data_IF_125996757723
#
_entry.id   IF_125996757723
#
_cell.length_a   1.000
_cell.length_b   1.000
_cell.length_c   1.000
_cell.angle_alpha   90.00
_cell.angle_beta   90.00
_cell.angle_gamma   90.00
#
_symmetry.space_group_name_H-M   'P 1'
#
loop_
_entity.id
_entity.type
_entity.pdbx_description
1 polymer ?
#
# COMPACT_ATOMS: atom_id res chain seq x y z
N UNK A 1 3.75 11.54 -12.66
CA UNK A 1 4.51 10.01 -13.04
C UNK A 1 3.89 8.89 -12.15
N UNK A 2 3.39 8.30 -11.65
CA UNK A 2 3.48 7.46 -10.54
C UNK A 2 3.83 6.30 -11.01
N UNK A 3 4.26 5.58 -9.75
CA UNK A 3 4.72 3.88 -9.67
C UNK A 3 3.84 3.49 -9.09
N UNK A 4 3.13 3.73 -8.51
CA UNK A 4 2.17 3.35 -7.44
C UNK A 4 0.84 2.33 -8.16
N UNK A 5 0.85 0.99 -7.50
CA UNK A 5 -0.28 -0.23 -7.60
C UNK A 5 -1.10 -0.41 -6.31
N UNK A 6 -1.99 -1.34 -6.54
CA UNK A 6 -2.62 -2.28 -5.55
C UNK A 6 -2.38 -3.48 -5.81
N UNK A 7 -1.81 -5.10 -4.93
CA UNK A 7 -2.13 -6.14 -5.49
C UNK A 7 -2.64 -6.68 -4.52
N UNK A 8 -4.36 -7.57 -5.06
CA UNK A 8 -5.12 -8.15 -4.34
C UNK A 8 -5.01 -9.51 -4.48
N UNK A 9 -4.89 -10.12 -3.60
CA UNK A 9 -4.42 -11.74 -3.68
C UNK A 9 -5.85 -12.29 -3.17
N UNK A 10 -7.05 -13.31 -3.71
CA UNK A 10 -7.81 -14.07 -2.78
C UNK A 10 -8.19 -15.53 -2.75
N UNK A 11 -7.99 -15.98 -2.09
CA UNK A 11 -8.31 -17.34 -1.94
C UNK A 11 -9.23 -18.05 -1.70
N UNK A 12 -9.94 -18.99 -2.17
CA UNK A 12 -11.53 -19.50 -1.70
C UNK A 12 -11.12 -20.74 -0.54
N UNK A 13 -10.65 -21.30 -0.90
CA UNK A 13 -10.20 -22.37 0.11
C UNK A 13 -8.97 -22.20 1.37
N UNK A 14 -8.13 -21.32 1.30
CA UNK A 14 -7.21 -20.70 2.37
C UNK A 14 -7.48 -19.32 2.78
N UNK A 15 -7.68 -18.96 4.45
CA UNK A 15 -7.64 -17.80 4.87
C UNK A 15 -6.20 -17.49 4.73
N UNK A 16 -6.08 -15.75 4.52
CA UNK A 16 -5.03 -15.60 3.88
C UNK A 16 -4.06 -14.31 5.54
N UNK A 17 -3.38 -13.96 5.47
CA UNK A 17 -3.50 -13.14 7.08
C UNK A 17 -1.90 -11.94 6.20
N UNK A 18 -2.62 -10.71 6.55
CA UNK A 18 -2.09 -9.29 6.35
C UNK A 18 -0.91 -9.58 6.75
N UNK A 19 -0.51 -10.42 8.36
CA UNK A 19 1.15 -10.70 8.99
C UNK A 19 2.71 -10.99 8.31
N UNK A 20 2.86 -10.35 7.05
CA UNK A 20 3.49 -10.51 6.56
C UNK A 20 4.73 -9.62 6.19
N UNK A 21 5.58 -9.34 6.01
CA UNK A 21 6.91 -8.98 5.68
C UNK A 21 6.69 -7.69 4.62
N UNK A 22 7.21 -7.02 4.11
CA UNK A 22 7.28 -5.97 3.11
C UNK A 22 8.49 -6.82 2.32
N UNK A 23 8.49 -6.84 0.71
CA UNK A 23 9.58 -6.67 -0.27
C UNK A 23 10.11 -5.81 -0.57
N UNK A 24 9.58 -4.44 -0.79
CA UNK A 24 10.33 -2.62 -0.25
C UNK A 24 11.12 -2.95 0.51
N UNK A 25 12.36 -3.02 0.32
CA UNK A 25 13.45 -2.85 1.42
C UNK A 25 13.90 -1.59 2.13
N UNK A 26 13.26 -0.90 1.83
CA UNK A 26 12.54 0.89 2.40
C UNK A 26 12.01 0.90 3.18
N UNK A 27 11.24 -0.15 3.64
CA UNK A 27 10.03 -0.01 4.60
C UNK A 27 10.09 -1.19 5.41
N UNK A 28 10.24 -0.84 6.50
CA UNK A 28 10.34 -2.37 7.47
C UNK A 28 8.98 -2.18 7.82
N UNK A 29 8.01 -3.22 8.88
CA UNK A 29 7.06 -3.39 9.09
C UNK A 29 7.11 -3.15 10.98
N UNK A 30 6.55 -2.58 11.63
CA UNK A 30 6.18 -2.33 12.99
C UNK A 30 4.92 -2.66 13.46
N UNK A 31 4.39 -3.51 14.19
CA UNK A 31 2.99 -3.08 14.78
C UNK A 31 1.81 -2.93 13.85
N UNK A 32 1.72 -3.47 12.39
CA UNK A 32 1.28 -3.08 11.56
C UNK A 32 1.11 -1.92 10.01
N UNK A 33 2.20 -1.54 11.08
CA UNK A 33 2.65 -0.03 9.99
C UNK A 33 3.85 0.07 9.54
N UNK A 34 3.84 0.16 8.12
CA UNK A 34 5.29 0.32 7.45
C UNK A 34 6.03 1.63 7.69
N UNK A 35 7.49 1.13 8.24
CA UNK A 35 8.38 2.21 8.99
C UNK A 35 9.42 2.37 8.37
N UNK A 36 9.83 3.55 7.60
CA UNK A 36 11.03 4.16 6.46
C UNK A 36 12.55 3.51 7.26
N UNK A 37 12.79 2.32 6.52
CA UNK A 37 14.25 2.03 6.93
C UNK A 37 15.46 3.00 5.87
N UNK A 38 16.44 3.70 7.20
CA UNK A 38 17.14 4.42 6.72
C UNK A 38 18.73 3.85 6.05
N UNK A 39 18.77 2.81 7.12
CA UNK A 39 19.86 2.33 6.79
C UNK A 39 19.47 0.55 5.74
N UNK A 40 18.86 1.02 5.08
CA UNK A 40 18.16 -0.18 4.21
C UNK A 40 19.25 -0.54 2.91
N UNK A 41 19.55 -1.73 2.91
CA UNK A 41 20.32 -2.22 1.57
C UNK A 41 19.07 -2.63 0.28
N UNK A 42 19.36 -1.69 -0.45
CA UNK A 42 18.64 -1.35 -1.82
C UNK A 42 18.67 -2.71 -2.40
N UNK A 43 18.63 -4.00 -1.85
CA UNK A 43 18.19 -5.47 -2.75
C UNK A 43 17.07 -5.97 -2.00
N UNK A 44 16.27 -6.30 -2.85
CA UNK A 44 14.83 -7.26 -3.35
C UNK A 44 14.67 -7.91 -1.66
N UNK A 45 13.81 -7.45 -0.92
CA UNK A 45 13.49 -8.19 0.32
C UNK A 45 12.17 -9.59 0.13
N UNK A 46 12.68 -10.58 0.72
CA UNK A 46 12.04 -12.06 0.43
C UNK A 46 10.76 -11.68 1.68
N UNK A 47 9.58 -11.83 1.33
CA UNK A 47 8.24 -11.73 1.89
C UNK A 47 8.77 -12.80 3.00
N UNK A 48 8.16 -12.30 4.42
CA UNK A 48 8.32 -13.52 5.49
C UNK A 48 7.13 -13.20 6.33
N UNK A 49 6.66 -14.50 6.98
CA UNK A 49 5.60 -14.24 7.77
C UNK A 49 6.03 -14.02 9.07
N UNK A 50 4.95 -12.88 9.94
CA UNK A 50 5.43 -12.08 11.08
C UNK A 50 5.03 -13.12 12.12
N UNK A 51 4.23 -14.04 11.66
CA UNK A 51 3.90 -14.34 13.05
C UNK A 51 3.74 -15.67 12.59
N UNK A 52 3.91 -16.97 13.54
CA UNK A 52 3.80 -18.69 13.16
C UNK A 52 2.30 -19.32 13.07
N UNK A 53 1.76 -18.45 11.73
CA UNK A 53 0.07 -19.50 11.26
C UNK A 53 0.76 -19.71 9.82
N UNK A 54 0.09 -20.89 9.44
CA UNK A 54 -0.29 -21.18 8.42
C UNK A 54 -0.84 -20.64 7.53
N UNK A 55 -1.94 -19.15 7.60
CA UNK A 55 -2.50 -18.27 6.99
C UNK A 55 -1.11 -17.52 6.44
N UNK A 56 -0.61 -16.81 7.38
CA UNK A 56 0.38 -15.95 7.12
C UNK A 56 1.97 -16.53 6.62
N UNK A 57 2.42 -17.49 6.54
CA UNK A 57 3.05 -18.80 5.47
C UNK A 57 2.48 -18.74 4.14
N UNK A 58 1.27 -19.33 3.65
CA UNK A 58 1.15 -19.42 2.96
C UNK A 58 0.53 -17.86 2.18
N UNK A 59 0.12 -17.00 2.66
CA UNK A 59 0.76 -15.37 2.37
C UNK A 59 1.70 -15.21 1.77
N UNK A 60 2.76 -15.35 2.48
CA UNK A 60 4.28 -14.78 2.07
C UNK A 60 4.84 -15.71 0.95
N UNK A 61 4.09 -17.09 1.07
CA UNK A 61 4.33 -17.90 -0.38
C UNK A 61 4.29 -17.09 -1.37
N UNK A 62 2.33 -16.98 -1.63
CA UNK A 62 2.02 -16.12 -2.53
C UNK A 62 2.80 -15.19 -3.30
N UNK A 63 3.20 -13.76 -1.96
CA UNK A 63 3.37 -12.47 -2.79
C UNK A 63 4.62 -13.31 -3.32
N UNK A 64 5.85 -13.76 -2.51
CA UNK A 64 7.33 -14.44 -3.22
C UNK A 64 6.83 -15.06 -4.47
N UNK A 65 5.69 -15.77 -4.65
CA UNK A 65 6.21 -16.42 -5.98
C UNK A 65 5.19 -15.30 -7.13
N UNK A 66 4.41 -14.91 -6.46
CA UNK A 66 3.95 -13.44 -7.75
C UNK A 66 4.88 -12.62 -8.26
N UNK A 67 6.20 -12.03 -6.86
CA UNK A 67 7.35 -11.50 -6.84
C UNK A 67 8.17 -11.82 -8.05
N UNK A 68 8.24 -13.46 -7.85
CA UNK A 68 9.48 -13.48 -8.90
C UNK A 68 8.64 -14.14 -10.41
N UNK A 69 7.71 -14.35 -10.77
CA UNK A 69 6.93 -14.21 -11.59
C UNK A 69 6.62 -13.30 -12.68
N UNK A 70 6.21 -11.98 -12.26
CA UNK A 70 5.62 -11.10 -12.69
C UNK A 70 7.40 -10.61 -12.79
N UNK A 71 8.06 -10.39 -11.94
CA UNK A 71 10.01 -10.50 -12.72
C UNK A 71 9.90 -10.85 -13.41
N UNK A 72 10.34 -12.01 -14.12
CA UNK A 72 10.38 -13.12 -15.22
C UNK A 72 9.76 -12.32 -16.27
N UNK A 73 8.31 -12.07 -16.26
CA UNK A 73 8.16 -11.60 -17.42
C UNK A 73 7.81 -10.37 -17.68
N UNK A 74 8.23 -9.22 -16.93
CA UNK A 74 8.72 -8.18 -17.21
C UNK A 74 10.14 -7.73 -17.48
N UNK A 75 11.01 -8.82 -17.16
CA UNK A 75 12.49 -8.54 -17.30
C UNK A 75 12.92 -8.64 -19.17
N UNK A 76 11.47 -9.46 -19.61
CA UNK A 76 12.22 -9.82 -20.90
C UNK A 76 10.67 -8.86 -22.23
N UNK A 77 9.79 -8.38 -21.42
CA UNK A 77 8.87 -7.03 -21.67
C UNK A 77 9.36 -6.59 -22.75
N UNK A 78 9.04 -6.33 -24.10
CA UNK A 78 9.03 -5.28 -24.62
C UNK A 78 9.70 -3.76 -24.61
N UNK A 79 9.02 -3.28 -23.64
CA UNK A 79 9.03 -2.01 -22.91
C UNK A 79 10.27 -1.70 -22.24
N UNK A 80 10.03 -2.87 -21.83
CA UNK A 80 11.67 -2.44 -20.43
C UNK A 80 13.20 -3.25 -21.48
N UNK A 81 13.01 -4.36 -22.25
CA UNK A 81 14.16 -4.44 -23.63
C UNK A 81 14.33 -2.95 -24.35
N UNK A 82 13.24 -1.80 -24.46
CA UNK A 82 13.39 -0.64 -25.04
C UNK A 82 13.98 0.61 -24.15
N UNK A 83 13.32 -0.06 -22.71
CA UNK A 83 14.02 0.89 -21.90
C UNK A 83 15.89 0.63 -21.88
N UNK A 84 15.93 -0.43 -21.81
CA UNK A 84 17.64 -0.81 -21.56
C UNK A 84 17.86 -0.78 -22.76
N UNK A 85 17.61 -0.63 -23.91
CA UNK A 85 18.30 -0.33 -25.28
C UNK A 85 18.23 1.26 -25.09
N UNK A 86 17.79 1.76 -24.72
CA UNK A 86 17.94 3.48 -24.13
C UNK A 86 18.76 4.03 -23.11
N UNK A 87 19.57 2.92 -22.17
CA UNK A 87 20.11 3.04 -21.50
C UNK A 87 19.70 3.25 -19.98
N UNK A 88 18.18 3.34 -20.09
CA UNK A 88 17.46 3.49 -18.73
C UNK A 88 17.23 2.13 -18.00
N UNK A 89 17.14 2.96 -16.45
CA UNK A 89 16.91 1.33 -15.77
C UNK A 89 15.38 0.57 -15.89
N UNK A 90 15.48 -0.17 -16.01
CA UNK A 90 14.58 -1.65 -16.20
C UNK A 90 13.33 -1.42 -15.22
N UNK A 91 11.88 -1.18 -15.24
CA UNK A 91 11.03 -1.35 -14.02
C UNK A 91 10.56 -2.87 -14.13
N UNK A 92 11.53 -3.61 -13.61
CA UNK A 92 10.92 -5.24 -14.09
C UNK A 92 10.69 -6.09 -12.53
N UNK A 93 10.68 -5.33 -11.47
CA UNK A 93 10.26 -5.09 -10.50
C UNK A 93 8.91 -5.05 -9.50
N UNK A 94 7.98 -5.39 -8.96
CA UNK A 94 7.15 -4.80 -8.18
C UNK A 94 7.69 -5.11 -7.04
N UNK A 95 7.71 -4.26 -6.42
CA UNK A 95 7.94 -4.16 -4.66
C UNK A 95 6.29 -3.77 -3.81
N UNK A 96 6.41 -4.83 -3.47
CA UNK A 96 4.96 -4.86 -2.17
C UNK A 96 5.28 -4.35 -0.45
N UNK A 97 4.03 -3.88 -0.22
CA UNK A 97 4.28 -2.86 1.32
C UNK A 97 3.05 -3.18 1.90
N UNK A 98 2.77 -3.01 3.17
CA UNK A 98 2.05 -2.49 3.82
C UNK A 98 0.58 -3.87 3.90
N UNK A 99 1.11 -4.66 3.81
CA UNK A 99 -0.01 -5.66 3.47
C UNK A 99 -1.30 -5.62 4.67
N UNK A 100 -2.22 -5.73 4.41
CA UNK A 100 -3.43 -5.64 5.07
C UNK A 100 -4.71 -7.29 4.89
N UNK A 101 -5.16 -7.67 5.25
CA UNK A 101 -5.98 -9.30 5.29
C UNK A 101 -7.56 -8.65 5.82
N UNK A 102 -7.89 -7.61 6.68
CA UNK A 102 -9.03 -7.50 7.11
C UNK A 102 -9.38 -5.82 7.41
N UNK A 103 -10.57 -5.75 7.14
CA UNK A 103 -10.95 -3.88 7.09
C UNK A 103 -10.92 -3.82 8.68
N UNK A 104 -10.06 -2.63 9.43
CA UNK A 104 -10.36 -2.61 10.69
C UNK A 104 -11.72 -2.45 11.21
N UNK A 105 -12.11 -2.93 12.39
CA UNK A 105 -13.18 -2.27 13.09
C UNK A 105 -12.86 -1.05 13.94
N UNK A 106 -13.74 0.24 13.47
CA UNK A 106 -13.35 1.37 13.77
C UNK A 106 -15.14 1.46 14.49
N UNK A 107 -14.94 2.72 15.81
CA UNK A 107 -16.19 2.62 15.92
C UNK A 107 -16.80 3.86 14.98
N UNK A 108 -18.41 3.96 15.20
CA UNK A 108 -19.18 4.63 13.69
C UNK A 108 -19.37 6.08 15.08
N UNK A 109 -18.43 7.36 14.38
CA UNK A 109 -18.10 8.29 14.91
C UNK A 109 -19.83 9.06 15.24
N UNK A 110 -20.94 9.13 14.79
CA UNK A 110 -22.21 9.03 15.05
C UNK A 110 -23.32 8.55 16.01
N UNK A 111 -22.82 7.51 16.31
CA UNK A 111 -23.06 6.16 17.94
C UNK A 111 -21.90 6.73 18.62
N UNK A 112 -20.99 6.82 18.71
CA UNK A 112 -19.88 7.42 19.96
C UNK A 112 -20.23 8.98 20.16
N UNK A 113 -20.11 10.40 19.92
CA UNK A 113 -20.48 11.31 19.87
C UNK A 113 -21.85 12.36 19.28
N UNK A 114 -22.99 10.83 18.87
CA UNK A 114 -24.29 11.70 18.81
C UNK A 114 -24.62 13.27 17.61
N UNK A 115 -23.57 13.00 16.74
CA UNK A 115 -23.57 13.82 16.06
C UNK A 115 -23.19 13.34 14.13
N UNK A 116 -23.66 13.76 13.66
CA UNK A 116 -23.04 13.66 11.90
C UNK A 116 -21.79 14.20 11.58
N UNK A 117 -20.90 13.19 10.93
CA UNK A 117 -19.76 13.99 10.94
C UNK A 117 -19.84 14.02 9.10
N UNK A 118 -18.64 14.72 8.53
CA UNK A 118 -18.55 14.30 7.10
C UNK A 118 -16.78 15.09 6.97
N UNK A 119 -16.54 14.54 5.80
CA UNK A 119 -14.65 14.37 5.56
C UNK A 119 -15.06 14.58 4.14
N UNK A 120 -13.95 16.02 4.54
CA UNK A 120 -13.88 16.50 3.24
C UNK A 120 -12.33 15.77 3.02
N UNK A 121 -12.28 15.08 1.59
CA UNK A 121 -10.94 13.97 1.24
C UNK A 121 -10.48 14.47 -0.24
N UNK A 122 -9.55 14.29 -0.25
CA UNK A 122 -8.69 14.40 -1.31
C UNK A 122 -8.41 13.09 -2.04
N UNK A 123 -7.62 12.68 -0.85
CA UNK A 123 -6.97 11.43 -1.25
C UNK A 123 -7.76 9.83 -0.67
N UNK A 124 -7.69 8.64 -1.24
CA UNK A 124 -8.64 7.44 -1.38
C UNK A 124 -8.45 7.35 -0.08
N UNK A 125 -7.49 7.56 0.39
CA UNK A 125 -7.13 6.73 1.93
C UNK A 125 -7.81 7.07 2.99
N UNK A 126 -8.32 8.67 2.89
CA UNK A 126 -8.94 9.29 3.28
C UNK A 126 -10.29 8.90 3.35
N UNK A 127 -11.09 8.82 2.67
CA UNK A 127 -12.10 8.36 2.19
C UNK A 127 -12.42 7.07 2.54
N UNK A 128 -11.43 6.11 2.42
CA UNK A 128 -11.50 4.85 2.88
C UNK A 128 -11.66 4.62 4.41
N UNK A 129 -11.13 5.66 5.11
CA UNK A 129 -11.16 5.64 6.49
C UNK A 129 -12.55 6.32 7.11
N UNK A 130 -12.77 7.48 6.18
CA UNK A 130 -14.34 8.06 6.84
C UNK A 130 -15.30 7.15 6.36
N UNK A 131 -15.66 6.14 5.23
CA UNK A 131 -16.45 5.39 4.84
C UNK A 131 -16.14 4.16 6.44
N UNK A 132 -15.46 3.81 6.84
CA UNK A 132 -15.32 2.82 7.67
C UNK A 132 -15.70 3.00 8.97
N UNK A 133 -15.36 4.99 9.49
CA UNK A 133 -16.09 5.15 10.30
C UNK A 133 -17.06 5.85 10.93
N UNK A 134 -18.10 5.74 9.62
CA UNK A 134 -19.52 6.29 9.27
C UNK A 134 -20.12 7.44 9.14
N UNK A 135 -18.64 7.81 8.13
CA UNK A 135 -18.68 9.45 7.97
C UNK A 135 -19.49 9.59 6.86
N UNK A 136 -20.44 10.39 6.55
CA UNK A 136 -20.18 11.02 5.10
C UNK A 136 -18.91 11.43 4.05
N UNK A 137 -18.74 11.53 2.49
CA UNK A 137 -17.52 12.17 2.07
C UNK A 137 -18.00 12.98 0.91
N UNK A 138 -17.33 14.31 1.09
CA UNK A 138 -17.74 15.18 -0.03
C UNK A 138 -16.06 15.20 -0.52
N UNK A 139 -16.48 15.56 -2.47
CA UNK A 139 -15.10 16.15 -2.51
C UNK A 139 -14.85 17.55 -2.52
N UNK A 140 -13.69 17.99 -1.95
CA UNK A 140 -12.85 18.71 -2.25
C UNK A 140 -12.90 19.73 -3.39
N UNK A 141 -13.68 20.87 -3.67
CA UNK A 141 -13.40 21.59 -4.89
C UNK A 141 -12.19 21.48 -5.13
N UNK A 142 -11.13 21.79 -6.85
CA UNK A 142 -9.86 21.93 -6.58
C UNK A 142 -9.41 22.86 -6.02
N UNK A 143 -7.89 23.56 -5.76
CA UNK A 143 -7.57 24.23 -4.86
C UNK A 143 -7.54 25.57 -5.58
N UNK A 144 -8.11 26.35 -5.23
CA UNK A 144 -8.24 27.90 -6.02
C UNK A 144 -6.56 28.85 -6.14
N UNK A 145 -6.45 29.28 -7.63
CA UNK A 145 -5.52 29.35 -8.17
C UNK A 145 -4.68 30.38 -7.35
N UNK A 146 -4.73 30.72 -6.22
CA UNK A 146 -4.27 31.56 -5.44
C UNK A 146 -3.16 31.12 -4.43
N UNK A 147 -2.27 30.47 -4.63
CA UNK A 147 -1.46 29.78 -3.81
C UNK A 147 -0.44 30.56 -2.38
N UNK A 148 -0.76 31.85 -2.74
CA UNK A 148 -0.23 33.04 -1.75
C UNK A 148 -1.33 33.22 -0.49
N UNK A 149 -1.14 32.41 0.29
CA UNK A 149 -1.36 32.74 1.72
C UNK A 149 -1.57 31.54 2.65
N UNK A 150 -0.68 30.44 2.95
CA UNK A 150 -0.81 29.57 3.96
C UNK A 150 0.77 29.62 4.68
N UNK A 151 1.74 30.72 5.35
CA UNK A 151 2.87 30.61 6.04
C UNK A 151 2.16 30.68 7.37
N UNK A 152 1.67 30.20 8.23
CA UNK A 152 1.24 30.31 9.59
C UNK A 152 3.06 30.77 10.38
N UNK A 153 3.29 32.10 10.57
CA UNK A 153 4.18 32.46 11.63
C UNK A 153 3.13 32.12 12.92
N UNK A 154 3.96 31.00 13.64
CA UNK A 154 3.82 31.31 14.97
C UNK A 154 4.94 29.91 15.36
#
# INVERSE_FOLDING_TARGET
MGHRAVLVIRSKEKKLSGNISNTDPAYSRLKGVGVAESQAKMILGKCRPLEDTEEARITAELVNEFTQETRRILERHNINERRKKEGRLMANVILTRDAGSTVPSLPHFSQQYGLDFVCLADMPVERGIAKISGMDVADLPPPSKDSKKTTNSE
#
